data_IF_347245170243
#
_entry.id   IF_347245170243
#
_cell.length_a   1.000
_cell.length_b   1.000
_cell.length_c   1.000
_cell.angle_alpha   90.00
_cell.angle_beta   90.00
_cell.angle_gamma   90.00
#
_symmetry.space_group_name_H-M   'P 1'
#
loop_
_entity.id
_entity.type
_entity.pdbx_description
1 polymer ?
#
# COMPACT_ATOMS: atom_id res chain seq x y z
N UNK A 1 -13.58 -19.54 -6.27
CA UNK A 1 -13.86 -20.38 -7.30
C UNK A 1 -13.96 -19.19 -8.30
N UNK A 2 -14.09 -17.59 -7.95
CA UNK A 2 -13.91 -16.49 -8.86
C UNK A 2 -13.03 -15.56 -8.65
N UNK A 3 -12.24 -15.93 -7.48
CA UNK A 3 -11.11 -15.25 -7.17
C UNK A 3 -9.30 -15.16 -8.01
N UNK A 4 -9.35 -16.81 -8.32
CA UNK A 4 -8.21 -16.71 -8.95
C UNK A 4 -8.44 -16.67 -10.30
N UNK A 5 -9.72 -16.93 -10.67
CA UNK A 5 -9.49 -16.13 -12.55
C UNK A 5 -9.33 -14.65 -12.31
N UNK A 6 -10.03 -14.03 -11.70
CA UNK A 6 -9.92 -12.57 -11.61
C UNK A 6 -8.33 -12.02 -11.08
N UNK A 7 -7.31 -12.33 -10.59
CA UNK A 7 -6.37 -12.25 -10.65
C UNK A 7 -5.52 -12.76 -12.26
N UNK A 8 -5.85 -13.69 -12.96
CA UNK A 8 -5.44 -13.48 -14.31
C UNK A 8 -5.56 -12.57 -15.07
N UNK A 9 -7.38 -12.67 -14.85
CA UNK A 9 -7.71 -11.68 -15.99
C UNK A 9 -7.25 -9.78 -15.53
N UNK A 10 -6.77 -9.95 -14.29
CA UNK A 10 -6.27 -8.63 -13.90
C UNK A 10 -4.82 -8.31 -14.33
N UNK A 11 -4.37 -9.61 -14.16
CA UNK A 11 -2.18 -9.29 -14.98
C UNK A 11 -2.29 -9.76 -16.08
N UNK A 12 -3.58 -9.90 -16.99
CA UNK A 12 -3.43 -9.59 -18.41
C UNK A 12 -3.79 -8.21 -18.47
N UNK A 13 -4.58 -7.66 -17.96
CA UNK A 13 -5.46 -6.31 -17.97
C UNK A 13 -4.08 -5.18 -17.88
N UNK A 14 -3.65 -5.57 -16.39
CA UNK A 14 -2.43 -4.82 -16.36
C UNK A 14 -1.02 -4.70 -17.09
N UNK A 15 -0.83 -6.23 -18.07
CA UNK A 15 -0.02 -5.74 -19.31
C UNK A 15 -0.70 -5.13 -20.39
N UNK A 16 -2.08 -5.92 -20.57
CA UNK A 16 -2.59 -4.72 -22.09
C UNK A 16 -2.64 -3.37 -21.65
N UNK A 17 -2.66 -2.50 -20.40
CA UNK A 17 -2.77 -1.29 -20.25
C UNK A 17 -1.33 -0.70 -20.22
N UNK A 18 -0.13 -1.64 -20.28
CA UNK A 18 0.97 -1.36 -20.15
C UNK A 18 1.27 -1.10 -18.85
N UNK A 19 1.04 -1.38 -17.66
CA UNK A 19 1.04 -1.01 -16.07
C UNK A 19 2.51 -0.87 -16.02
N UNK A 20 3.02 0.76 -15.32
CA UNK A 20 4.51 -0.25 -14.83
C UNK A 20 4.74 -0.63 -13.28
N UNK A 21 5.81 -0.77 -13.22
CA UNK A 21 5.86 -1.64 -11.71
C UNK A 21 5.20 -2.81 -11.20
N UNK A 22 4.29 -3.44 -12.26
CA UNK A 22 3.82 -4.19 -11.54
C UNK A 22 4.16 -5.84 -12.28
N UNK A 23 4.03 -6.71 -11.52
CA UNK A 23 4.70 -8.42 -11.97
C UNK A 23 3.44 -8.35 -13.62
N UNK A 24 3.74 -9.08 -14.43
CA UNK A 24 3.40 -9.41 -16.14
C UNK A 24 3.08 -10.97 -15.83
N UNK A 25 2.22 -11.45 -16.41
CA UNK A 25 1.77 -12.77 -16.37
C UNK A 25 2.76 -13.37 -17.29
N UNK A 26 3.30 -14.78 -17.02
CA UNK A 26 4.40 -15.35 -18.13
C UNK A 26 3.25 -16.45 -18.54
N UNK A 27 3.09 -16.80 -17.92
CA UNK A 27 2.04 -18.46 -18.05
C UNK A 27 0.66 -18.53 -16.93
N UNK A 28 0.03 -19.13 -17.15
CA UNK A 28 -1.01 -19.53 -16.36
C UNK A 28 -1.65 -21.00 -16.52
N UNK A 29 -2.53 -21.71 -15.70
CA UNK A 29 -2.71 -23.18 -15.76
C UNK A 29 -3.51 -23.38 -14.80
N UNK A 30 -4.48 -23.92 -14.92
CA UNK A 30 -5.89 -24.09 -14.24
C UNK A 30 -5.75 -25.91 -14.88
N UNK A 31 -6.69 -26.39 -13.44
CA UNK A 31 -6.84 -28.06 -13.51
C UNK A 31 -8.01 -27.98 -12.58
N UNK A 32 -9.02 -27.87 -13.59
CA UNK A 32 -10.29 -28.26 -13.05
C UNK A 32 -10.46 -30.10 -12.49
N UNK A 33 -10.79 -29.93 -11.04
CA UNK A 33 -11.63 -32.04 -10.69
C UNK A 33 -12.66 -31.35 -10.46
N UNK A 34 -13.62 -32.63 -10.64
CA UNK A 34 -14.83 -32.34 -9.72
C UNK A 34 -15.32 -31.82 -8.63
N UNK A 35 -14.02 -32.34 -7.60
CA UNK A 35 -14.28 -31.20 -6.07
C UNK A 35 -12.71 -29.50 -6.27
N UNK A 36 -11.81 -29.85 -6.94
CA UNK A 36 -11.06 -28.96 -6.90
C UNK A 36 -10.73 -28.28 -7.68
N UNK A 37 -10.57 -27.07 -7.76
CA UNK A 37 -9.79 -26.31 -8.64
C UNK A 37 -8.38 -26.01 -8.12
N UNK A 38 -7.51 -25.93 -9.08
CA UNK A 38 -6.04 -25.45 -8.81
C UNK A 38 -5.38 -24.93 -9.53
N UNK A 39 -5.27 -23.43 -9.34
CA UNK A 39 -4.43 -22.77 -10.40
C UNK A 39 -3.29 -22.49 -10.18
N UNK A 40 -2.37 -22.54 -11.09
CA UNK A 40 -0.97 -21.94 -10.81
C UNK A 40 -0.46 -20.74 -12.11
N UNK A 41 -0.39 -19.41 -11.54
CA UNK A 41 0.40 -18.03 -12.07
C UNK A 41 1.41 -18.44 -11.71
N UNK A 42 1.99 -18.00 -12.97
CA UNK A 42 4.01 -17.96 -13.02
C UNK A 42 3.95 -16.52 -13.88
N UNK A 43 4.40 -15.19 -12.97
CA UNK A 43 4.94 -14.09 -13.50
C UNK A 43 6.22 -13.70 -13.19
N UNK A 44 6.47 -12.35 -14.29
CA UNK A 44 7.59 -12.11 -14.19
C UNK A 44 8.37 -10.67 -12.89
N UNK A 45 9.17 -10.47 -12.55
CA UNK A 45 9.73 -9.86 -11.60
C UNK A 45 9.76 -10.92 -10.34
N UNK A 46 10.71 -11.03 -9.60
CA UNK A 46 10.44 -11.94 -8.72
C UNK A 46 11.74 -11.11 -7.26
N UNK A 47 11.17 -11.27 -6.33
CA UNK A 47 11.88 -10.28 -5.06
C UNK A 47 11.76 -11.18 -3.81
N UNK A 48 12.42 -10.34 -2.78
CA UNK A 48 12.13 -11.03 -1.31
C UNK A 48 10.96 -10.05 -0.81
N UNK A 49 10.51 -10.76 0.10
CA UNK A 49 9.19 -9.62 1.05
C UNK A 49 10.02 -8.58 1.93
N UNK A 50 9.21 -7.09 1.36
CA UNK A 50 9.75 -6.03 1.82
C UNK A 50 10.33 -6.13 3.55
N UNK A 51 9.86 -7.15 4.15
CA UNK A 51 10.35 -7.28 5.84
C UNK A 51 11.88 -7.76 5.50
N UNK A 52 12.16 -8.38 4.87
CA UNK A 52 13.59 -8.59 4.69
C UNK A 52 14.67 -7.60 4.01
N UNK A 53 14.37 -6.63 4.29
CA UNK A 53 15.40 -5.61 4.09
C UNK A 53 16.43 -5.74 4.78
N UNK A 54 17.92 -5.30 3.76
CA UNK A 54 19.15 -5.44 4.28
C UNK A 54 19.50 -3.81 5.15
N UNK A 55 19.27 -2.68 4.52
CA UNK A 55 19.15 -1.26 4.58
C UNK A 55 18.05 -0.80 4.39
N UNK A 56 18.05 0.36 5.12
CA UNK A 56 16.74 1.16 5.44
C UNK A 56 16.71 2.03 3.77
N UNK A 57 18.10 2.21 2.74
CA UNK A 57 17.69 2.89 2.00
C UNK A 57 16.96 1.69 0.92
N UNK A 58 16.86 0.26 0.91
CA UNK A 58 16.44 -0.18 0.46
C UNK A 58 15.15 -0.65 0.26
N UNK A 59 14.84 -0.56 1.57
CA UNK A 59 13.50 0.05 1.93
C UNK A 59 12.43 0.92 1.35
N UNK A 60 13.35 2.27 1.80
CA UNK A 60 13.24 3.19 1.24
C UNK A 60 12.79 3.76 -0.66
N UNK A 61 13.55 2.79 -1.05
CA UNK A 61 13.32 2.93 -2.71
C UNK A 61 12.76 1.77 -3.14
N UNK A 62 11.99 0.73 -2.32
CA UNK A 62 10.90 -0.20 -2.85
C UNK A 62 10.02 0.53 -2.55
N UNK A 63 9.86 1.20 -1.44
CA UNK A 63 8.29 1.55 -0.89
C UNK A 63 8.11 2.80 -1.80
N UNK A 64 8.87 3.27 -2.27
CA UNK A 64 8.94 4.69 -3.48
C UNK A 64 8.39 4.15 -4.65
N UNK A 65 9.29 3.29 -5.52
CA UNK A 65 8.64 2.67 -6.39
C UNK A 65 7.45 1.54 -6.20
N UNK A 66 6.84 1.54 -5.46
CA UNK A 66 5.80 0.35 -4.74
C UNK A 66 4.41 1.42 -5.05
N UNK A 67 5.16 3.03 -4.40
CA UNK A 67 3.68 4.04 -4.93
C UNK A 67 3.63 4.57 -6.32
N UNK A 68 4.98 4.30 -6.78
CA UNK A 68 5.07 4.92 -8.31
C UNK A 68 4.19 3.86 -9.24
N UNK A 69 4.23 2.06 -8.71
CA UNK A 69 3.67 1.55 -9.30
C UNK A 69 2.40 1.64 -9.24
N UNK A 70 1.83 1.65 -7.76
CA UNK A 70 0.25 2.00 -7.65
C UNK A 70 -0.49 2.97 -8.34
N UNK A 71 0.76 4.10 -8.28
CA UNK A 71 0.29 5.20 -9.38
C UNK A 71 -0.29 4.80 -10.83
N UNK A 72 0.54 3.76 -11.52
CA UNK A 72 0.66 3.71 -13.04
C UNK A 72 -0.81 2.87 -13.00
N UNK A 73 -1.20 1.91 -12.06
CA UNK A 73 -2.00 0.94 -11.55
C UNK A 73 -3.19 1.87 -11.80
N UNK A 74 -3.73 2.76 -11.04
CA UNK A 74 -4.62 3.67 -10.79
C UNK A 74 -4.61 4.81 -11.98
N UNK A 75 -3.86 5.75 -12.22
CA UNK A 75 -4.14 7.02 -13.48
C UNK A 75 -4.06 6.25 -14.76
N UNK A 76 -3.11 5.18 -15.00
CA UNK A 76 -2.80 4.89 -16.64
C UNK A 76 -3.88 3.47 -16.60
N UNK A 77 -4.27 2.45 -15.85
CA UNK A 77 -4.96 1.36 -15.73
C UNK A 77 -6.15 1.50 -15.00
N UNK A 78 -7.05 2.06 -14.56
CA UNK A 78 -8.21 2.52 -13.83
C UNK A 78 -8.04 1.22 -13.28
N UNK A 79 -7.10 0.74 -12.07
CA UNK A 79 -7.44 -0.51 -11.33
C UNK A 79 -6.38 -0.16 -9.42
N UNK A 80 -7.82 -0.17 -8.59
CA UNK A 80 -7.14 -0.38 -7.48
C UNK A 80 -6.96 -1.58 -7.10
N UNK A 81 -5.59 -1.53 -6.31
CA UNK A 81 -5.36 -2.65 -5.55
C UNK A 81 -6.04 -2.89 -4.35
N UNK A 82 -6.70 -2.16 -3.53
CA UNK A 82 -7.33 -2.66 -2.46
C UNK A 82 -6.88 -3.49 -1.01
N UNK A 83 -6.01 -3.96 -1.22
CA UNK A 83 -5.18 -4.57 -0.44
C UNK A 83 -4.08 -4.21 -0.15
N UNK A 84 -3.33 -3.04 0.50
CA UNK A 84 -2.02 -2.77 0.64
C UNK A 84 -1.47 -3.50 1.71
N UNK A 85 -0.64 -4.06 1.74
CA UNK A 85 0.08 -4.81 3.47
C UNK A 85 1.95 -5.12 3.38
N UNK A 86 2.07 -4.81 4.23
CA UNK A 86 3.59 -5.12 4.13
C UNK A 86 4.00 -6.58 3.38
N UNK A 87 3.02 -7.84 3.60
CA UNK A 87 3.32 -8.70 2.60
C UNK A 87 2.67 -9.12 1.49
N UNK A 88 2.40 -8.14 0.68
CA UNK A 88 2.46 -7.81 -0.93
C UNK A 88 3.42 -7.32 -1.41
N UNK A 89 4.30 -6.95 -0.54
CA UNK A 89 5.04 -5.85 -1.40
C UNK A 89 6.69 -6.73 -1.09
N UNK A 90 7.39 -6.47 -2.55
CA UNK A 90 8.74 -7.18 -2.42
C UNK A 90 9.17 -6.41 -3.17
N UNK A 91 10.53 -6.77 -2.22
CA UNK A 91 12.05 -5.71 -2.98
C UNK A 91 12.49 -6.86 -4.27
N UNK A 92 12.15 -5.85 -5.00
CA UNK A 92 13.37 -6.30 -6.54
C UNK A 92 14.35 -7.11 -6.72
N UNK A 93 14.67 -8.37 -6.83
CA UNK A 93 15.72 -8.85 -6.92
C UNK A 93 16.31 -8.55 -8.65
N UNK A 94 15.82 -7.39 -9.29
CA UNK A 94 15.89 -7.57 -10.62
C UNK A 94 17.27 -6.57 -10.85
N UNK A 95 18.38 -6.55 -10.46
CA UNK A 95 19.85 -5.95 -10.54
C UNK A 95 19.87 -4.87 -9.50
N UNK A 96 20.59 -5.44 -8.30
CA UNK A 96 21.50 -4.17 -7.79
C UNK A 96 22.65 -3.49 -9.12
N UNK A 97 22.45 -4.38 -10.51
CA UNK A 97 23.35 -3.69 -11.22
C UNK A 97 22.85 -2.89 -12.18
N UNK A 98 21.91 -2.47 -12.70
CA UNK A 98 20.47 -1.70 -13.53
C UNK A 98 20.54 -0.80 -12.15
N UNK A 99 20.88 0.82 -12.56
CA UNK A 99 20.45 1.89 -11.68
C UNK A 99 18.62 1.94 -12.39
N UNK A 100 18.32 1.63 -13.30
CA UNK A 100 16.80 1.56 -14.21
C UNK A 100 15.87 0.60 -13.47
N UNK A 101 16.07 -0.02 -12.97
CA UNK A 101 15.27 -1.18 -12.41
C UNK A 101 14.40 -0.51 -11.60
N UNK A 102 13.08 -1.04 -11.07
CA UNK A 102 12.39 -0.53 -10.58
C UNK A 102 12.83 -1.37 -9.15
N UNK A 103 12.61 -0.93 -7.88
CA UNK A 103 13.07 -1.49 -6.50
C UNK A 103 12.17 -2.30 -5.57
N UNK A 104 10.99 -1.30 -5.88
CA UNK A 104 9.91 -2.30 -5.26
C UNK A 104 8.62 -2.84 -6.65
N UNK A 105 8.00 -3.69 -5.91
CA UNK A 105 7.19 -4.78 -6.61
C UNK A 105 6.01 -4.91 -5.64
N UNK A 106 4.79 -4.54 -6.10
CA UNK A 106 3.40 -4.82 -5.86
C UNK A 106 3.03 -6.00 -6.28
N UNK A 107 2.45 -6.92 -5.14
CA UNK A 107 2.16 -8.24 -5.63
C UNK A 107 0.77 -8.35 -5.36
N UNK A 108 -0.05 -10.04 -5.51
CA UNK A 108 -1.25 -10.38 -5.15
C UNK A 108 -2.53 -8.98 -5.08
N UNK A 109 -3.12 -9.39 -6.33
CA UNK A 109 -4.16 -8.44 -6.94
C UNK A 109 -5.37 -8.99 -6.77
N UNK A 110 -5.57 -9.78 -5.74
CA UNK A 110 -6.92 -11.01 -5.14
C UNK A 110 -8.42 -10.08 -4.87
N UNK A 111 -7.74 -8.59 -4.53
CA UNK A 111 -8.76 -7.81 -4.07
C UNK A 111 -8.89 -6.41 -4.84
N UNK A 112 -7.96 -6.61 -5.82
CA UNK A 112 -8.13 -5.92 -6.92
C UNK A 112 -9.79 -5.38 -7.34
N UNK A 113 -9.46 -4.16 -8.34
CA UNK A 113 -10.82 -3.73 -8.83
C UNK A 113 -10.86 -3.05 -10.18
N UNK A 114 -10.99 -3.40 -11.15
CA UNK A 114 -11.08 -1.94 -12.53
C UNK A 114 -12.45 -1.25 -12.02
N UNK A 115 -11.81 0.02 -12.01
CA UNK A 115 -13.09 1.00 -11.74
C UNK A 115 -13.91 1.41 -12.93
N UNK A 116 -13.74 1.11 -14.36
CA UNK A 116 -13.74 0.85 -15.42
C UNK A 116 -15.10 -0.16 -15.42
N UNK A 117 -15.31 -0.82 -14.67
CA UNK A 117 -16.20 -1.92 -14.60
C UNK A 117 -16.95 -1.64 -13.27
N UNK A 118 -18.92 -1.80 -13.44
CA UNK A 118 -19.33 -1.52 -12.62
C UNK A 118 -19.60 -3.28 -11.24
N UNK A 119 -19.29 -2.82 -10.29
CA UNK A 119 -18.74 -4.18 -9.35
C UNK A 119 -19.91 -4.79 -9.32
N UNK A 120 -20.19 -6.06 -9.61
CA UNK A 120 -21.05 -7.37 -9.50
C UNK A 120 -21.71 -7.42 -8.01
N UNK A 121 -20.67 -7.18 -6.87
CA UNK A 121 -21.32 -6.99 -5.43
C UNK A 121 -20.96 -5.57 -5.24
N UNK A 122 -21.92 -5.20 -3.64
CA UNK A 122 -21.32 -4.68 -2.80
C UNK A 122 -20.34 -4.17 -2.49
N UNK A 123 -19.50 -3.20 -2.16
CA UNK A 123 -18.02 -3.29 -1.48
C UNK A 123 -18.46 -4.34 -0.20
N UNK A 124 -17.41 -5.55 0.02
CA UNK A 124 -17.52 -6.25 0.69
C UNK A 124 -16.12 -5.43 1.80
N UNK A 125 -16.65 -5.72 3.25
CA UNK A 125 -15.13 -5.29 3.91
C UNK A 125 -13.71 -6.08 4.21
N UNK A 126 -13.22 -6.20 2.81
CA UNK A 126 -12.03 -7.29 2.00
C UNK A 126 -10.72 -6.12 2.62
N UNK A 127 -9.50 -7.34 2.74
CA UNK A 127 -8.26 -6.24 2.55
C UNK A 127 -7.73 -6.84 4.16
N UNK A 128 -6.98 -6.19 4.77
CA UNK A 128 -5.53 -6.58 5.72
C UNK A 128 -6.18 -5.13 6.76
N UNK A 129 -6.53 -5.72 7.65
CA UNK A 129 -7.25 -5.04 8.88
C UNK A 129 -6.83 -4.06 9.54
N UNK A 130 -5.10 -3.75 9.06
CA UNK A 130 -3.87 -3.09 10.10
C UNK A 130 -4.08 -2.20 8.91
N UNK A 131 -3.80 -2.17 7.71
CA UNK A 131 -3.74 -1.55 6.87
C UNK A 131 -4.69 -0.61 6.32
N UNK A 132 -5.98 -0.97 6.86
CA UNK A 132 -7.20 -0.79 6.04
C UNK A 132 -7.18 0.95 6.47
N UNK A 133 -7.86 1.87 6.15
CA UNK A 133 -8.03 3.54 6.29
C UNK A 133 -8.83 3.56 7.50
N UNK A 134 -9.20 4.98 8.23
CA UNK A 134 -9.25 5.22 9.64
C UNK A 134 -10.89 5.48 9.27
N UNK A 135 -11.66 5.82 7.93
CA UNK A 135 -12.76 6.20 8.00
C UNK A 135 -13.33 5.37 7.43
N UNK A 136 -13.94 3.68 7.39
CA UNK A 136 -14.55 3.13 7.01
C UNK A 136 -16.31 3.73 7.31
N UNK A 137 -16.31 4.27 8.16
CA UNK A 137 -17.81 4.42 8.86
C UNK A 137 -18.61 5.03 8.38
N UNK A 138 -18.40 5.97 6.78
CA UNK A 138 -19.63 6.27 6.17
C UNK A 138 -20.62 5.03 5.70
N UNK A 139 -21.56 4.09 6.17
CA UNK A 139 -22.38 3.56 5.84
C UNK A 139 -23.24 4.23 5.14
N UNK A 140 -23.42 4.03 3.78
CA UNK A 140 -24.02 4.59 2.64
C UNK A 140 -23.82 5.14 1.47
N UNK A 141 -22.37 5.44 1.12
CA UNK A 141 -21.73 5.96 0.13
C UNK A 141 -20.91 5.40 -0.72
N UNK A 142 -21.20 3.89 -1.16
CA UNK A 142 -19.91 3.10 -1.72
C UNK A 142 -18.66 3.46 -2.36
N UNK A 143 -19.47 4.75 -2.83
CA UNK A 143 -18.11 5.51 -3.54
C UNK A 143 -17.35 6.20 -3.25
N UNK A 144 -16.86 6.45 -1.76
CA UNK A 144 -15.71 6.61 -0.85
C UNK A 144 -14.78 5.34 -0.91
N UNK A 145 -14.85 4.33 -1.01
CA UNK A 145 -14.46 2.90 -0.95
C UNK A 145 -13.57 2.33 -2.49
N UNK A 146 -14.07 2.79 -3.11
CA UNK A 146 -14.00 2.82 -4.66
C UNK A 146 -12.81 3.88 -5.08
N UNK A 147 -12.33 4.77 -4.48
CA UNK A 147 -11.19 5.47 -4.82
C UNK A 147 -9.64 5.15 -4.54
N UNK A 148 -8.56 6.13 -5.12
CA UNK A 148 -6.93 5.41 -4.90
C UNK A 148 -6.65 5.87 -3.60
N UNK A 149 -7.09 6.93 -2.53
CA UNK A 149 -6.79 7.32 -1.40
C UNK A 149 -6.46 6.25 -0.24
N UNK A 150 -7.53 5.46 -0.57
CA UNK A 150 -7.21 4.36 0.68
C UNK A 150 -5.61 3.37 0.15
N UNK A 151 -5.70 2.65 -0.70
CA UNK A 151 -4.53 2.28 -0.64
C UNK A 151 -3.47 3.19 -0.77
N UNK A 152 -3.38 4.38 -0.80
CA UNK A 152 -2.25 5.33 -0.39
C UNK A 152 -2.11 5.47 1.15
N UNK A 153 -3.17 5.59 2.29
CA UNK A 153 -3.52 5.69 3.23
C UNK A 153 -2.72 4.40 4.17
N UNK A 154 -2.89 3.06 3.43
CA UNK A 154 -2.62 2.08 3.66
C UNK A 154 -1.23 2.18 3.73
N UNK A 155 -0.30 2.15 2.65
CA UNK A 155 0.83 2.48 2.47
C UNK A 155 1.77 3.28 3.55
N UNK A 156 0.93 4.71 4.11
CA UNK A 156 1.89 5.07 5.42
C UNK A 156 1.88 4.24 6.63
N UNK A 157 0.62 3.62 7.04
CA UNK A 157 0.24 2.66 7.63
C UNK A 157 1.71 1.38 7.61
N UNK A 158 2.09 1.00 6.23
CA UNK A 158 3.15 0.21 5.75
C UNK A 158 4.32 0.97 6.23
N UNK A 159 4.64 2.28 5.96
CA UNK A 159 5.76 2.90 6.49
C UNK A 159 6.30 3.25 8.20
N UNK A 160 5.02 3.63 8.40
CA UNK A 160 4.93 2.91 9.83
C UNK A 160 5.02 1.98 10.72
N UNK A 161 4.64 0.61 10.08
CA UNK A 161 5.23 -0.78 10.49
C UNK A 161 6.35 -1.26 9.79
N UNK A 162 6.97 -0.60 8.96
CA UNK A 162 8.41 -0.86 9.35
C UNK A 162 9.15 0.28 9.51
N UNK A 163 8.81 0.65 10.51
CA UNK A 163 9.82 2.07 10.95
C UNK A 163 10.08 1.76 12.16
N UNK A 164 8.33 1.43 12.93
CA UNK A 164 8.66 1.13 14.16
C UNK A 164 9.12 -0.01 14.94
N UNK A 165 8.66 -1.03 14.53
CA UNK A 165 9.53 -2.42 15.13
C UNK A 165 10.37 -3.30 14.11
N UNK A 166 10.81 -2.46 13.38
CA UNK A 166 11.49 -2.76 12.27
C UNK A 166 11.46 -4.39 11.32
N UNK A 167 12.29 -5.20 11.71
CA UNK A 167 12.08 -6.28 11.28
C UNK A 167 10.93 -7.57 12.68
N UNK A 168 10.98 -7.08 13.35
CA UNK A 168 10.39 -7.53 14.67
C UNK A 168 8.88 -7.78 14.09
N UNK A 169 7.85 -7.49 16.05
CA UNK A 169 6.71 -7.20 15.96
C UNK A 169 6.72 -5.64 16.99
N UNK A 170 5.60 -4.70 16.62
CA UNK A 170 5.28 -3.65 17.97
C UNK A 170 5.58 -4.79 18.95
N UNK A 171 6.25 -3.97 20.11
CA UNK A 171 5.80 -4.20 21.38
C UNK A 171 4.62 -4.20 22.08
N UNK A 172 4.59 -4.85 23.56
CA UNK A 172 2.65 -4.43 24.08
C UNK A 172 2.64 -3.25 24.69
N UNK A 173 3.44 -2.47 24.43
CA UNK A 173 3.59 -1.19 25.16
C UNK A 173 3.56 -0.20 23.49
N UNK A 174 3.88 -0.66 22.74
CA UNK A 174 3.69 0.15 21.37
C UNK A 174 2.49 0.74 21.22
N UNK A 175 2.27 1.94 20.96
CA UNK A 175 0.99 2.41 20.21
C UNK A 175 0.61 2.42 18.83
N UNK A 176 1.34 1.23 18.14
CA UNK A 176 1.20 0.54 16.77
C UNK A 176 0.44 -0.80 17.48
N UNK A 177 0.79 -1.44 18.70
CA UNK A 177 -0.08 -2.59 18.79
C UNK A 177 -1.33 -2.36 18.73
N UNK A 178 -2.47 -1.58 19.30
CA UNK A 178 -3.56 -1.92 18.84
C UNK A 178 -4.15 -2.09 17.89
N UNK A 179 -3.05 -1.92 16.93
CA UNK A 179 -3.68 -1.36 14.96
C UNK A 179 -3.34 -3.08 14.58
N UNK A 180 -2.57 -3.96 15.13
CA UNK A 180 -1.91 -5.06 15.15
C UNK A 180 -2.99 -6.33 15.30
N UNK A 181 -3.52 -5.92 16.82
CA UNK A 181 -4.07 -7.26 17.74
C UNK A 181 -6.24 -6.58 17.68
N UNK A 182 -5.98 -5.60 17.59
CA UNK A 182 -7.65 -5.37 17.43
C UNK A 182 -7.96 -5.81 16.05
N UNK A 183 -7.90 -7.04 14.98
CA UNK A 183 -8.21 -7.25 14.31
C UNK A 183 -9.25 -7.39 14.00
N UNK A 184 -10.24 -8.20 15.35
CA UNK A 184 -11.52 -8.32 14.96
C UNK A 184 -12.37 -7.13 15.51
N UNK A 185 -12.13 -5.88 16.39
CA UNK A 185 -13.01 -4.58 16.32
C UNK A 185 -12.27 -3.13 15.90
N UNK A 186 -12.79 -3.47 14.49
CA UNK A 186 -12.54 -2.05 13.48
C UNK A 186 -12.45 -0.96 14.27
N UNK A 187 -13.85 0.03 14.86
CA UNK A 187 -14.35 1.03 15.68
C UNK A 187 -13.05 1.02 16.29
N UNK A 188 -12.44 0.48 17.37
CA UNK A 188 -11.48 0.99 18.34
C UNK A 188 -9.82 0.81 17.59
N UNK A 189 -9.76 0.09 16.45
CA UNK A 189 -8.73 0.48 15.29
C UNK A 189 -8.44 1.68 14.80
N UNK A 190 -9.81 1.91 14.25
CA UNK A 190 -10.02 3.28 13.60
C UNK A 190 -10.17 4.68 14.54
N UNK A 191 -10.66 4.43 15.38
CA UNK A 191 -10.32 5.38 16.96
C UNK A 191 -9.00 5.75 17.33
N UNK A 192 -8.05 4.11 17.62
CA UNK A 192 -6.60 4.43 17.68
C UNK A 192 -5.68 5.20 16.64
N UNK A 193 -6.19 4.98 15.69
CA UNK A 193 -5.28 5.52 14.00
C UNK A 193 -5.75 7.07 14.14
N UNK A 194 -6.28 7.56 15.28
CA UNK A 194 -7.02 9.26 14.98
C UNK A 194 -5.58 9.81 16.19
N UNK A 195 -4.69 8.58 16.90
CA UNK A 195 -3.27 9.46 17.37
C UNK A 195 -2.40 10.19 16.10
N UNK A 196 -2.58 9.69 14.89
CA UNK A 196 -1.98 10.46 13.77
C UNK A 196 -2.36 12.18 13.81
N UNK A 197 -3.62 12.04 13.97
CA UNK A 197 -4.30 13.70 14.14
C UNK A 197 -4.13 14.27 15.29
N UNK A 198 -3.44 13.96 16.04
CA UNK A 198 -3.31 14.68 17.50
C UNK A 198 -1.74 14.95 17.77
N UNK A 199 -1.20 15.14 18.85
CA UNK A 199 0.09 15.39 19.46
C UNK A 199 0.76 14.07 20.14
N UNK A 200 -0.19 12.94 19.90
CA UNK A 200 0.57 11.58 20.38
C UNK A 200 1.01 10.93 18.83
N UNK A 201 0.93 11.87 17.39
CA UNK A 201 1.75 11.34 16.35
C UNK A 201 3.87 11.50 16.92
N UNK A 202 3.41 12.37 17.69
CA UNK A 202 4.95 12.21 17.85
C UNK A 202 5.69 11.38 19.13
N UNK A 203 4.43 10.53 19.56
CA UNK A 203 5.12 9.33 20.46
C UNK A 203 4.94 8.57 19.72
N UNK A 204 4.44 8.18 18.23
CA UNK A 204 4.73 6.59 17.38
C UNK A 204 6.15 7.17 17.09
N UNK A 205 5.87 8.52 16.55
CA UNK A 205 7.94 8.78 15.90
C UNK A 205 8.54 8.48 16.97
N UNK A 206 8.46 8.41 18.17
CA UNK A 206 9.44 8.81 19.29
C UNK A 206 9.69 6.87 19.63
N UNK A 207 9.14 5.93 19.12
CA UNK A 207 9.54 4.64 18.79
C UNK A 207 9.86 4.01 17.75
N UNK A 208 10.45 4.91 16.78
CA UNK A 208 11.20 4.20 15.73
C UNK A 208 12.56 4.01 15.74
N UNK A 209 12.52 2.54 15.49
CA UNK A 209 13.46 2.07 15.59
C UNK A 209 14.80 2.68 15.37
N UNK A 210 16.16 2.27 15.58
CA UNK A 210 17.67 2.93 15.43
C UNK A 210 18.04 2.80 13.98
N UNK A 211 17.43 1.91 13.32
CA UNK A 211 17.79 2.53 11.62
C UNK A 211 16.92 3.41 11.08
N UNK A 212 16.03 3.71 11.69
CA UNK A 212 15.01 4.62 10.86
C UNK A 212 14.69 5.63 11.62
N UNK A 213 15.71 6.15 12.45
CA UNK A 213 16.00 7.23 13.51
C UNK A 213 16.63 8.12 12.07
N UNK A 214 15.56 9.56 11.69
CA UNK A 214 15.93 10.42 11.05
C UNK A 214 14.77 10.24 9.82
N UNK A 215 14.55 9.98 9.71
CA UNK A 215 13.06 9.31 9.12
C UNK A 215 11.66 9.70 9.43
N UNK A 216 11.72 10.82 10.76
CA UNK A 216 10.13 11.48 11.56
C UNK A 216 9.97 12.47 10.63
N UNK A 217 10.91 13.55 9.39
CA UNK A 217 10.28 14.08 8.37
C UNK A 217 9.60 13.46 7.51
N UNK A 218 9.88 12.41 7.13
CA UNK A 218 9.30 11.85 5.85
C UNK A 218 7.63 11.07 6.72
N UNK A 219 8.04 10.81 7.71
CA UNK A 219 6.57 10.53 8.20
C UNK A 219 5.22 11.49 8.74
N UNK A 220 6.54 13.21 9.47
CA UNK A 220 4.95 13.86 9.04
C UNK A 220 5.43 14.79 7.67
N UNK A 221 5.92 14.28 6.45
CA UNK A 221 5.70 14.89 5.33
C UNK A 221 4.20 14.18 4.69
N UNK A 222 4.47 12.87 4.46
CA UNK A 222 3.38 11.84 4.53
C UNK A 222 1.63 11.44 4.93
N UNK A 223 2.02 12.44 6.55
CA UNK A 223 0.77 12.51 7.08
C UNK A 223 0.34 14.40 6.62
N UNK A 224 1.14 15.26 6.75
CA UNK A 224 0.45 16.16 6.33
C UNK A 224 -0.07 15.95 4.64
N UNK A 225 1.04 15.65 3.77
CA UNK A 225 0.43 15.16 2.45
C UNK A 225 -0.71 14.52 2.52
N UNK A 226 -1.55 13.34 3.39
CA UNK A 226 -2.47 12.54 3.76
C UNK A 226 -3.67 13.14 4.02
N UNK A 227 -3.47 13.52 5.51
CA UNK A 227 -4.13 14.01 6.73
C UNK A 227 -4.87 15.66 6.41
N UNK A 228 -3.46 16.72 6.01
CA UNK A 228 -3.73 17.87 6.02
C UNK A 228 -3.61 18.74 4.59
N UNK A 229 -4.38 18.62 3.68
CA UNK A 229 -4.91 19.19 2.52
C UNK A 229 -4.45 20.80 2.71
N UNK A 230 -5.57 21.17 3.88
CA UNK A 230 -5.56 22.24 4.07
C UNK A 230 -5.22 23.31 5.20
N UNK A 231 -3.92 22.78 5.59
CA UNK A 231 -3.12 22.74 6.95
C UNK A 231 -3.43 22.38 8.10
N UNK A 232 -4.80 23.08 8.29
CA UNK A 232 -5.60 23.17 9.50
C UNK A 232 -6.98 22.12 9.93
N UNK A 233 -7.21 21.31 9.28
CA UNK A 233 -8.30 20.51 9.34
C UNK A 233 -7.55 19.06 8.72
N UNK A 234 -8.02 18.43 9.72
CA UNK A 234 -8.00 16.50 9.69
C UNK A 234 -8.87 15.85 8.58
N UNK A 235 -8.75 15.39 7.38
CA UNK A 235 -9.00 14.87 6.44
C UNK A 235 -8.93 13.42 5.99
N UNK A 236 -10.35 12.94 6.01
CA UNK A 236 -9.91 11.00 5.55
C UNK A 236 -10.85 11.16 4.39
N UNK A 237 -11.65 12.19 3.88
CA UNK A 237 -12.35 12.21 2.69
C UNK A 237 -11.38 11.71 1.50
N UNK A 238 -11.96 11.85 -0.19
CA UNK A 238 -11.56 11.39 -1.07
C UNK A 238 -12.14 12.71 -2.05
N UNK A 239 -10.91 13.00 -3.07
CA UNK A 239 -10.85 13.36 -4.35
C UNK A 239 -11.45 12.41 -5.58
N UNK A 240 -12.61 12.61 -6.22
CA UNK A 240 -12.93 11.86 -7.40
C UNK A 240 -11.81 12.26 -8.88
N UNK A 241 -11.75 13.52 -8.62
CA UNK A 241 -10.70 14.40 -9.53
C UNK A 241 -9.37 13.80 -9.74
N UNK A 242 -9.31 13.74 -10.97
CA UNK A 242 -7.78 12.55 -11.56
C UNK A 242 -6.89 13.79 -11.18
N UNK A 243 -6.64 14.98 -11.28
CA UNK A 243 -5.90 15.77 -11.00
C UNK A 243 -5.10 15.59 -9.51
N UNK A 244 -6.03 16.03 -8.80
CA UNK A 244 -6.39 15.64 -6.94
C UNK A 244 -5.78 14.27 -6.61
N UNK A 245 -6.04 13.06 -7.52
CA UNK A 245 -5.20 11.65 -7.41
C UNK A 245 -3.72 11.77 -8.12
N UNK A 246 -3.74 12.61 -9.02
CA UNK A 246 -2.20 12.94 -9.28
C UNK A 246 -1.32 13.58 -8.53
N UNK A 247 -1.62 14.85 -7.78
CA UNK A 247 -0.94 15.59 -6.95
C UNK A 247 -0.94 14.99 -5.45
N UNK A 248 -1.53 13.95 -5.26
CA UNK A 248 -1.31 13.44 -3.94
C UNK A 248 -0.51 12.19 -4.20
N UNK A 249 -0.57 11.65 -5.43
CA UNK A 249 0.69 10.92 -6.05
C UNK A 249 2.09 11.28 -6.31
N UNK A 250 2.05 12.20 -6.56
CA UNK A 250 3.38 13.15 -6.67
C UNK A 250 3.80 13.25 -5.43
N UNK A 251 3.10 14.12 -4.67
CA UNK A 251 3.40 14.04 -3.35
C UNK A 251 3.76 13.61 -2.66
N UNK A 252 3.15 12.01 -2.32
CA UNK A 252 4.32 11.31 -1.17
C UNK A 252 5.09 10.50 -2.23
N UNK A 253 5.64 10.27 -3.38
CA UNK A 253 6.50 9.61 -4.31
C UNK A 253 7.85 10.75 -4.20
N UNK A 254 7.71 12.01 -4.27
CA UNK A 254 8.31 13.50 -4.17
C UNK A 254 8.90 13.22 -2.56
N UNK A 255 8.31 12.73 -1.41
CA UNK A 255 8.23 12.90 -0.11
C UNK A 255 9.90 11.26 0.08
N UNK A 256 9.61 10.79 -0.43
CA UNK A 256 10.49 9.48 -0.59
C UNK A 256 11.27 9.33 -1.18
N UNK A 257 11.20 10.19 -2.51
CA UNK A 257 12.37 10.77 -3.34
C UNK A 257 13.51 11.37 -3.05
N UNK A 258 12.80 12.72 -1.54
CA UNK A 258 13.80 13.41 -1.20
C UNK A 258 14.78 12.93 -0.30
N UNK A 259 14.23 11.85 0.97
CA UNK A 259 14.74 11.19 1.65
C UNK A 259 15.42 9.90 1.01
N UNK A 260 15.82 9.47 -0.20
CA UNK A 260 16.49 8.64 -0.42
C UNK A 260 17.63 9.44 -1.37
N UNK A 261 17.64 10.43 -1.63
CA UNK A 261 18.68 11.14 -1.83
C UNK A 261 19.41 11.33 -0.64
N UNK A 262 18.84 12.23 -0.11
CA UNK A 262 20.02 12.21 1.39
C UNK A 262 20.35 10.70 2.21
N UNK A 263 20.03 9.78 1.33
CA UNK A 263 20.08 8.18 2.46
C UNK A 263 21.07 7.38 1.87
N UNK A 264 21.42 8.31 0.41
CA UNK A 264 22.73 7.91 -0.49
C UNK A 264 23.89 8.30 -0.40
N UNK A 265 23.85 9.44 0.74
CA UNK A 265 25.49 10.38 0.42
C UNK A 265 25.66 9.93 2.06
#
# INVERSE_FOLDING_TARGET
MEESRDEEKLLHLTKARNVWGITELIDYQCLDTDTITLSCIVASNFGRPVKGYCTVLEVLECLRDTIKALRSLYLDAKILHQDISDNNILISNAGNNNPDSFKGILIDSNNAMDVEIEPEKPYSLSGTKTFMVIDLSRGSDDRVLHTYRPDLESFFYVFLFMAVPGHGRASDESRLRPWEVLWRNWPEIAEKKKDISSDDFAAILAEFCPGFKGLESLAHSLRDVLFFPDVNEFFTGTSIDIREAEKLYSAMIGAFEKVVVENRE
#
